data_IF_874525491382
#
_entry.id   IF_874525491382
#
_cell.length_a   1.000
_cell.length_b   1.000
_cell.length_c   1.000
_cell.angle_alpha   90.00
_cell.angle_beta   90.00
_cell.angle_gamma   90.00
#
_symmetry.space_group_name_H-M   'P 1'
#
loop_
_entity.id
_entity.type
_entity.pdbx_description
1 polymer ?
#
# COMPACT_ATOMS: atom_id res chain seq x y z
N UNK A 1 -15.45 -17.61 10.17
CA UNK A 1 -14.36 -16.65 10.03
C UNK A 1 -13.21 -17.45 10.34
N UNK A 2 -12.26 -17.61 9.54
CA UNK A 2 -11.13 -18.35 9.88
C UNK A 2 -10.51 -17.72 11.15
N UNK A 3 -9.77 -18.58 11.89
CA UNK A 3 -8.95 -17.99 12.97
C UNK A 3 -8.02 -18.35 12.45
N UNK A 4 -7.30 -16.60 11.64
CA UNK A 4 -5.78 -16.81 11.05
C UNK A 4 -4.96 -16.58 12.95
N UNK A 5 -3.69 -18.00 13.05
CA UNK A 5 -2.71 -17.75 13.88
C UNK A 5 -2.54 -16.47 14.33
N UNK A 6 -2.38 -16.23 15.45
CA UNK A 6 -1.71 -14.53 15.87
C UNK A 6 -0.47 -14.59 15.54
N UNK A 7 0.46 -15.59 14.98
CA UNK A 7 1.88 -16.17 14.79
C UNK A 7 1.96 -15.41 13.25
N UNK A 8 0.53 -15.98 12.23
CA UNK A 8 0.61 -15.18 10.91
C UNK A 8 0.45 -13.89 11.01
N UNK A 9 -0.68 -13.24 11.64
CA UNK A 9 -0.59 -11.66 11.38
C UNK A 9 0.20 -11.27 11.71
N UNK A 10 0.95 -11.64 13.00
CA UNK A 10 2.70 -10.75 13.10
C UNK A 10 3.75 -11.30 12.23
N UNK A 11 3.44 -12.42 11.36
CA UNK A 11 4.19 -12.42 10.58
C UNK A 11 4.10 -11.84 9.10
N UNK A 12 3.11 -11.53 9.09
CA UNK A 12 2.69 -10.29 8.02
C UNK A 12 2.81 -9.14 8.45
N UNK A 13 2.71 -8.46 9.27
CA UNK A 13 2.36 -7.03 9.54
C UNK A 13 4.12 -6.62 9.35
N UNK A 14 5.17 -7.62 10.21
CA UNK A 14 6.24 -7.67 10.20
C UNK A 14 6.98 -7.37 8.86
N UNK A 15 6.35 -8.12 7.82
CA UNK A 15 6.72 -8.32 5.92
C UNK A 15 6.35 -6.74 5.75
N UNK A 16 5.16 -6.20 5.94
CA UNK A 16 4.34 -5.29 5.31
C UNK A 16 5.35 -4.11 5.73
N UNK A 17 5.61 -4.11 6.95
CA UNK A 17 6.45 -2.75 8.11
C UNK A 17 7.81 -3.08 6.93
N UNK A 18 8.62 -3.64 6.32
CA UNK A 18 9.44 -3.80 6.35
C UNK A 18 9.58 -3.73 4.73
N UNK A 19 8.88 -4.17 3.99
CA UNK A 19 8.68 -3.80 2.82
C UNK A 19 8.30 -2.05 2.54
N UNK A 20 7.26 -1.76 3.34
CA UNK A 20 7.28 0.14 3.78
C UNK A 20 8.54 1.03 3.64
N UNK A 21 9.17 0.39 5.43
CA UNK A 21 10.45 0.99 4.82
C UNK A 21 11.07 0.75 4.38
N UNK A 22 11.27 0.18 3.57
CA UNK A 22 12.35 0.07 2.04
C UNK A 22 11.58 0.86 1.05
N UNK A 23 10.56 1.04 0.70
CA UNK A 23 9.73 1.97 -0.48
C UNK A 23 9.54 3.47 -0.32
N UNK A 24 9.70 3.79 1.13
CA UNK A 24 9.59 5.34 1.67
C UNK A 24 10.80 5.82 2.08
N UNK A 25 12.00 4.92 1.87
CA UNK A 25 13.05 6.04 1.87
C UNK A 25 13.29 7.05 1.10
N UNK A 26 12.60 7.00 0.37
CA UNK A 26 12.34 8.55 -0.21
C UNK A 26 11.40 9.10 0.06
N UNK A 27 12.01 10.51 1.31
CA UNK A 27 11.22 11.29 2.15
C UNK A 27 10.13 11.91 1.41
N UNK A 28 9.99 12.46 -0.19
CA UNK A 28 9.39 12.58 -0.74
C UNK A 28 8.12 12.04 -1.17
N UNK A 29 8.75 10.89 -1.77
CA UNK A 29 7.42 10.00 -2.29
C UNK A 29 6.55 9.33 -0.91
N UNK A 30 7.15 9.04 0.50
CA UNK A 30 6.61 8.78 1.39
C UNK A 30 5.44 9.74 1.50
N UNK A 31 6.08 10.77 1.68
CA UNK A 31 4.69 11.92 2.33
C UNK A 31 4.02 12.11 1.43
N UNK A 32 3.66 12.03 -0.38
CA UNK A 32 2.74 11.84 -1.05
C UNK A 32 2.19 10.63 -1.01
N UNK A 33 2.44 9.66 -0.23
CA UNK A 33 1.81 8.40 -0.35
C UNK A 33 0.73 8.11 1.02
N UNK A 34 1.46 8.85 1.97
CA UNK A 34 0.91 9.13 3.07
C UNK A 34 -0.24 9.74 3.14
N UNK A 35 -0.15 10.87 2.28
CA UNK A 35 -1.31 11.84 2.19
C UNK A 35 -2.54 11.28 0.93
N UNK A 36 -2.02 10.52 0.08
CA UNK A 36 -3.29 9.57 -0.72
C UNK A 36 -3.59 8.50 -0.09
N UNK A 37 -2.95 7.66 1.07
CA UNK A 37 -3.71 6.84 2.02
C UNK A 37 -4.65 7.44 2.67
N UNK A 38 -4.03 8.91 3.12
CA UNK A 38 -4.91 9.28 4.31
C UNK A 38 -6.56 9.63 3.58
N UNK A 39 -6.25 10.36 2.18
CA UNK A 39 -7.11 10.23 1.48
C UNK A 39 -8.49 9.62 1.39
N UNK A 40 -7.83 8.35 0.74
CA UNK A 40 -8.26 7.41 0.35
C UNK A 40 -8.93 6.73 1.52
N UNK A 41 -7.98 6.40 2.60
CA UNK A 41 -9.02 5.91 3.78
C UNK A 41 -10.18 6.64 4.54
N UNK A 42 -10.19 7.91 4.32
CA UNK A 42 -11.03 9.37 4.67
C UNK A 42 -12.47 9.14 4.15
N UNK A 43 -12.38 8.25 3.11
CA UNK A 43 -13.76 7.63 2.73
C UNK A 43 -14.44 6.57 3.00
N UNK A 44 -13.71 6.15 4.09
CA UNK A 44 -13.84 4.57 5.03
C UNK A 44 -14.61 4.77 6.08
N UNK A 45 -14.47 5.92 6.61
CA UNK A 45 -14.53 6.55 7.86
C UNK A 45 -13.92 5.42 9.28
N UNK A 46 -14.95 5.20 10.34
CA UNK A 46 -14.21 4.74 11.18
C UNK A 46 -14.27 2.86 10.59
N UNK A 47 -13.07 2.12 10.76
CA UNK A 47 -13.20 1.12 10.47
C UNK A 47 -13.16 0.16 12.29
N UNK A 48 -13.70 -0.55 12.14
CA UNK A 48 -14.07 -1.31 13.31
C UNK A 48 -13.29 -2.47 13.36
N UNK A 49 -12.20 -2.65 13.94
CA UNK A 49 -10.75 -3.87 14.03
C UNK A 49 -9.92 -3.68 14.61
N UNK A 50 -8.65 -4.34 14.97
CA UNK A 50 -7.82 -4.51 16.04
C UNK A 50 -6.82 -3.73 15.04
N UNK A 51 -6.26 -2.38 15.93
CA UNK A 51 -5.22 -1.53 15.27
C UNK A 51 -4.19 -2.19 14.36
N UNK A 52 -4.06 -3.33 14.82
CA UNK A 52 -2.78 -4.30 14.06
C UNK A 52 -2.80 -4.56 12.40
N UNK A 53 -4.12 -4.35 12.42
CA UNK A 53 -4.78 -4.65 10.95
C UNK A 53 -4.99 -3.89 10.41
N UNK A 54 -5.16 -2.30 10.93
CA UNK A 54 -5.38 -1.29 10.21
C UNK A 54 -3.98 -0.77 9.56
N UNK A 55 -3.06 -0.72 10.71
CA UNK A 55 -1.96 -0.64 10.67
C UNK A 55 -0.92 -1.25 9.09
N UNK A 56 -1.45 -2.45 9.41
CA UNK A 56 -1.04 -3.55 7.87
C UNK A 56 -1.42 -2.51 6.81
N UNK A 57 -2.96 -2.86 7.10
CA UNK A 57 -3.57 -2.13 5.42
C UNK A 57 -2.85 -0.90 4.93
N UNK A 58 -2.59 -0.20 6.05
CA UNK A 58 -2.30 1.65 5.59
C UNK A 58 -1.05 1.24 5.17
N UNK A 59 -0.26 0.64 5.97
CA UNK A 59 1.43 0.14 5.34
C UNK A 59 1.21 -0.60 3.53
N UNK A 60 0.77 -1.11 3.96
CA UNK A 60 0.23 -1.91 1.98
C UNK A 60 0.29 -1.10 1.01
N UNK A 61 -0.94 0.02 0.92
CA UNK A 61 -1.41 0.87 0.87
C UNK A 61 -0.51 2.33 0.40
N UNK A 62 0.53 2.74 1.47
CA UNK A 62 1.20 3.33 1.08
C UNK A 62 2.77 3.01 0.49
N UNK A 63 3.00 1.45 0.62
CA UNK A 63 3.86 0.88 -0.14
C UNK A 63 3.35 1.39 -1.74
N UNK A 64 2.09 0.83 -1.97
CA UNK A 64 2.11 0.76 -3.74
C UNK A 64 1.75 2.01 -4.16
N UNK A 65 1.25 2.81 -3.49
CA UNK A 65 1.48 4.29 -3.76
C UNK A 65 3.41 4.75 -4.00
N UNK A 66 3.87 4.58 -2.82
CA UNK A 66 5.60 5.03 -2.70
C UNK A 66 6.01 4.42 -4.02
N UNK A 67 5.76 2.92 -4.42
CA UNK A 67 6.11 2.49 -5.71
C UNK A 67 6.17 3.08 -6.56
N UNK A 68 4.84 3.03 -6.86
CA UNK A 68 4.39 3.88 -8.03
C UNK A 68 5.04 5.35 -8.70
N UNK A 69 4.88 6.29 -7.44
CA UNK A 69 5.73 7.65 -7.29
C UNK A 69 6.89 7.38 -7.89
N UNK A 70 7.74 6.23 -7.30
CA UNK A 70 9.10 6.16 -8.03
C UNK A 70 9.21 5.58 -9.19
N UNK A 71 8.44 4.62 -9.59
CA UNK A 71 8.10 4.61 -11.11
C UNK A 71 7.58 5.76 -12.22
N UNK A 72 6.98 6.37 -11.66
CA UNK A 72 6.98 7.67 -12.71
C UNK A 72 7.87 8.23 -12.50
N UNK A 73 8.97 8.30 -11.49
CA UNK A 73 9.71 9.60 -11.59
C UNK A 73 11.10 8.89 -12.00
N UNK A 74 11.50 7.66 -12.23
CA UNK A 74 12.51 7.03 -12.55
C UNK A 74 12.33 6.68 -14.12
N UNK A 75 10.84 6.96 -14.77
CA UNK A 75 10.59 6.79 -16.06
C UNK A 75 9.94 5.68 -16.28
N UNK A 76 9.89 4.70 -15.49
CA UNK A 76 9.39 3.27 -15.49
C UNK A 76 8.08 2.84 -15.51
N UNK A 77 7.02 3.51 -16.70
CA UNK A 77 5.76 3.80 -16.74
C UNK A 77 4.87 2.39 -17.35
N UNK A 78 6.39 1.86 -18.03
CA UNK A 78 5.49 1.00 -19.62
C UNK A 78 4.78 -0.03 -19.04
N UNK A 79 5.91 -1.11 -17.75
CA UNK A 79 4.81 -2.16 -17.36
C UNK A 79 3.84 -1.55 -16.34
N UNK A 80 3.38 -0.67 -15.87
CA UNK A 80 2.12 -0.05 -15.26
C UNK A 80 0.90 0.49 -15.97
N UNK A 81 1.29 0.82 -17.60
CA UNK A 81 1.01 1.36 -18.74
C UNK A 81 0.47 0.07 -18.98
N UNK A 82 0.91 -1.07 -19.49
CA UNK A 82 -0.23 -2.52 -19.87
C UNK A 82 -0.62 -3.01 -18.84
N UNK A 83 -0.52 -3.23 -17.47
CA UNK A 83 -1.50 -3.36 -16.74
C UNK A 83 -2.63 -2.73 -16.81
N UNK A 84 -2.68 -1.16 -16.78
CA UNK A 84 -4.03 -0.52 -16.96
C UNK A 84 -4.83 -0.70 -17.97
N UNK A 85 -4.12 -0.82 -19.11
CA UNK A 85 -4.57 -1.37 -20.21
C UNK A 85 -5.61 -2.42 -20.37
N UNK A 86 -4.76 -3.77 -19.84
CA UNK A 86 -5.11 -5.04 -19.40
C UNK A 86 -6.48 -4.77 -18.99
N UNK A 87 -6.19 -4.38 -17.78
CA UNK A 87 -7.93 -4.18 -17.16
C UNK A 87 -8.96 -3.11 -17.62
N UNK A 88 -8.64 -2.49 -19.10
CA UNK A 88 -9.74 -1.85 -19.48
C UNK A 88 -10.57 -2.61 -20.42
N UNK A 89 -9.56 -3.78 -21.41
CA UNK A 89 -10.37 -4.73 -22.03
C UNK A 89 -11.38 -5.50 -21.84
N UNK A 90 -11.69 -6.10 -20.26
CA UNK A 90 -12.39 -6.93 -19.23
C UNK A 90 -13.47 -6.29 -18.79
N UNK A 91 -13.85 -5.19 -19.39
CA UNK A 91 -14.86 -4.13 -18.83
C UNK A 91 -16.09 -3.72 -20.47
#
# INVERSE_FOLDING_TARGET
>A
MTDLPHEQLTRWTDAIDRLHDYTTRNHTDARIATEATANLWSDFGYQAGPPEVSTMILHAIETGYAAALRDVRDGDIDDLIEEWQSEREDD
#
